data_IF_836338737097
#
_entry.id   IF_836338737097
#
_cell.length_a   1.000
_cell.length_b   1.000
_cell.length_c   1.000
_cell.angle_alpha   90.00
_cell.angle_beta   90.00
_cell.angle_gamma   90.00
#
_symmetry.space_group_name_H-M   'P 1'
#
loop_
_entity.id
_entity.type
_entity.pdbx_description
1 polymer ?
#
# COMPACT_ATOMS: atom_id res chain seq x y z
N UNK A 1 27.00 15.82 -12.24
CA UNK A 1 25.91 15.84 -11.26
C UNK A 1 25.42 16.18 -9.78
N UNK A 2 25.82 17.42 -9.32
CA UNK A 2 25.73 17.88 -7.99
C UNK A 2 24.59 18.73 -7.71
N UNK A 3 23.61 18.48 -8.78
CA UNK A 3 22.34 19.16 -8.40
C UNK A 3 20.93 18.12 -8.73
N UNK A 4 21.69 17.02 -8.82
CA UNK A 4 20.23 15.84 -9.17
C UNK A 4 20.47 14.88 -7.51
N UNK A 5 19.31 14.65 -7.48
CA UNK A 5 18.64 13.94 -6.10
C UNK A 5 17.64 12.69 -7.11
N UNK A 6 18.39 11.40 -7.08
CA UNK A 6 17.17 10.28 -7.09
C UNK A 6 17.20 9.49 -6.11
N UNK A 7 15.81 9.39 -5.95
CA UNK A 7 15.46 8.34 -5.04
C UNK A 7 14.66 6.91 -5.37
N UNK A 8 15.13 5.99 -5.03
CA UNK A 8 14.76 4.49 -5.45
C UNK A 8 12.79 4.35 -5.64
N UNK A 9 11.89 5.22 -5.46
CA UNK A 9 11.00 5.26 -5.22
C UNK A 9 10.64 5.03 -3.81
N UNK A 10 11.11 5.60 -3.28
CA UNK A 10 10.78 5.61 -1.87
C UNK A 10 9.41 6.75 -0.88
N UNK A 11 8.36 7.31 -1.87
CA UNK A 11 7.88 8.01 -1.35
C UNK A 11 6.49 7.67 -0.83
N UNK A 12 6.41 6.20 -0.60
CA UNK A 12 5.68 6.03 0.16
C UNK A 12 5.89 5.32 1.48
N UNK A 13 7.34 4.94 1.65
CA UNK A 13 8.68 4.14 2.41
C UNK A 13 7.88 4.51 3.99
N UNK A 14 7.17 5.58 4.26
CA UNK A 14 6.95 6.14 5.82
C UNK A 14 6.17 4.74 6.61
N UNK A 15 6.32 5.13 7.79
CA UNK A 15 5.92 3.77 8.67
C UNK A 15 4.26 4.12 8.30
N UNK A 16 3.45 5.36 8.66
CA UNK A 16 2.39 6.06 8.58
C UNK A 16 1.82 5.29 7.67
N UNK A 17 2.42 5.10 6.25
CA UNK A 17 2.02 4.91 4.88
C UNK A 17 1.98 3.47 4.87
N UNK A 18 2.71 2.96 4.99
CA UNK A 18 3.07 1.33 4.89
C UNK A 18 1.93 0.44 6.29
N UNK A 19 1.72 1.10 7.20
CA UNK A 19 0.64 0.89 8.14
C UNK A 19 -0.88 1.31 7.77
N UNK A 20 -1.19 1.83 6.87
CA UNK A 20 -2.42 2.09 6.28
C UNK A 20 -2.23 1.04 5.18
N UNK A 21 -1.45 1.07 4.31
CA UNK A 21 -1.71 0.40 3.17
C UNK A 21 -1.93 -1.27 3.65
N UNK A 22 -0.80 -1.85 4.88
CA UNK A 22 -0.80 -2.98 5.55
C UNK A 22 -2.91 -3.35 6.26
N UNK A 23 -3.57 -2.44 6.48
CA UNK A 23 -4.53 -2.58 6.95
C UNK A 23 -5.75 -2.51 5.99
N UNK A 24 -5.23 -2.16 4.24
CA UNK A 24 -5.95 -1.85 3.47
C UNK A 24 -5.86 -3.67 2.88
N UNK A 25 -4.80 -3.95 2.99
CA UNK A 25 -4.61 -5.63 2.22
C UNK A 25 -5.34 -6.59 3.08
N UNK A 26 -5.52 -6.45 4.62
CA UNK A 26 -6.02 -7.22 5.53
C UNK A 26 -7.41 -7.20 5.45
N UNK A 27 -8.35 -6.18 5.41
CA UNK A 27 -9.32 -5.57 4.77
C UNK A 27 -9.63 -6.38 3.51
N UNK A 28 -9.43 -6.29 2.32
CA UNK A 28 -9.53 -6.89 1.15
C UNK A 28 -9.32 -8.24 1.18
N UNK A 29 -8.32 -8.88 1.82
CA UNK A 29 -8.09 -10.11 2.09
C UNK A 29 -9.29 -10.88 3.49
N UNK A 30 -10.22 -10.62 4.12
CA UNK A 30 -11.09 -10.81 4.92
C UNK A 30 -12.18 -10.49 4.09
N UNK A 31 -12.63 -9.68 3.32
CA UNK A 31 -13.57 -9.72 2.24
C UNK A 31 -13.91 -10.48 1.33
N UNK A 32 -12.58 -11.12 0.45
CA UNK A 32 -12.43 -11.85 -0.16
C UNK A 32 -12.46 -13.12 0.36
N UNK A 33 -12.19 -13.55 1.38
CA UNK A 33 -12.46 -15.12 2.10
C UNK A 33 -14.03 -15.49 2.56
N UNK A 34 -14.29 -13.99 2.68
CA UNK A 34 -15.96 -13.87 3.34
C UNK A 34 -16.68 -14.20 2.19
N UNK A 35 -16.19 -14.22 0.77
CA UNK A 35 -17.49 -14.33 -0.38
C UNK A 35 -17.71 -12.79 -0.91
N UNK A 36 -16.96 -11.62 -0.05
CA UNK A 36 -17.76 -10.47 -0.40
C UNK A 36 -16.65 -9.69 -1.04
N UNK A 37 -17.25 -8.53 -2.01
CA UNK A 37 -16.47 -7.87 -3.11
C UNK A 37 -15.37 -6.77 -2.00
N UNK A 38 -14.22 -7.04 -2.35
CA UNK A 38 -12.67 -6.79 -2.01
C UNK A 38 -13.52 -5.34 -2.02
N UNK A 39 -12.30 -4.21 -1.56
CA UNK A 39 -12.60 -2.66 -1.32
C UNK A 39 -12.10 -2.21 -2.71
N UNK A 40 -10.63 -2.83 -3.11
CA UNK A 40 -9.93 -2.83 -4.02
C UNK A 40 -9.96 -3.93 -4.70
N UNK A 41 -9.98 -4.36 -6.16
CA UNK A 41 -9.83 -5.37 -7.38
C UNK A 41 -9.32 -4.67 -8.38
N UNK A 42 -8.04 -5.35 -9.09
CA UNK A 42 -7.48 -5.12 -10.48
C UNK A 42 -8.15 -5.67 -11.39
#
# INVERSE_FOLDING_TARGET
>A
MNNVVIAPHIGSSTSETRKKMAGLTVKNLELALSGKKSIYSV
#
